data_IF_450392585057
#
_entry.id   IF_450392585057
#
_cell.length_a   1.000
_cell.length_b   1.000
_cell.length_c   1.000
_cell.angle_alpha   90.00
_cell.angle_beta   90.00
_cell.angle_gamma   90.00
#
_symmetry.space_group_name_H-M   'P 1'
#
loop_
_entity.id
_entity.type
_entity.pdbx_description
1 polymer ?
#
# COMPACT_ATOMS: atom_id res chain seq x y z
N UNK A 1 11.51 11.57 1.89
CA UNK A 1 11.41 10.92 2.74
C UNK A 1 13.13 10.53 3.22
N UNK A 2 13.92 9.76 2.96
CA UNK A 2 14.59 9.04 3.03
C UNK A 2 15.81 9.95 2.28
N UNK A 3 15.64 10.46 1.35
CA UNK A 3 17.07 11.64 0.98
C UNK A 3 16.99 12.76 1.88
N UNK A 4 15.79 13.14 2.16
CA UNK A 4 15.65 14.19 3.54
C UNK A 4 16.15 14.26 5.15
N UNK A 5 16.81 12.57 5.46
CA UNK A 5 16.99 12.58 6.32
C UNK A 5 18.73 11.78 6.23
N UNK A 6 19.61 12.52 7.56
CA UNK A 6 20.68 11.90 7.60
C UNK A 6 20.88 10.63 7.37
N UNK A 7 20.12 9.91 7.13
CA UNK A 7 20.89 7.86 7.03
C UNK A 7 21.95 7.82 5.83
N UNK A 8 21.81 8.79 4.89
CA UNK A 8 22.99 9.04 3.27
C UNK A 8 24.31 9.10 4.21
N UNK A 9 24.21 9.43 4.98
CA UNK A 9 25.69 9.84 5.82
C UNK A 9 26.22 8.58 6.36
N UNK A 10 25.46 7.70 6.10
CA UNK A 10 26.01 6.10 6.71
C UNK A 10 26.70 5.73 5.51
N UNK A 11 27.84 5.39 6.02
CA UNK A 11 28.91 4.75 4.60
C UNK A 11 28.33 3.83 3.74
N UNK A 12 27.58 2.66 4.14
CA UNK A 12 26.83 2.29 3.05
C UNK A 12 25.79 2.84 2.19
N UNK A 13 25.19 4.01 2.41
CA UNK A 13 24.23 4.53 1.75
C UNK A 13 24.48 5.23 0.94
N UNK A 14 26.02 6.22 0.82
CA UNK A 14 26.86 7.03 0.37
C UNK A 14 26.68 6.66 -1.03
N UNK A 15 26.33 6.22 -2.02
CA UNK A 15 26.70 5.10 -3.43
C UNK A 15 25.14 5.39 -3.43
N UNK A 16 24.26 4.94 -2.64
CA UNK A 16 22.97 4.66 -3.15
C UNK A 16 22.36 6.22 -3.21
N UNK A 17 22.52 7.35 -2.30
CA UNK A 17 22.00 8.47 -2.13
C UNK A 17 22.61 9.10 -3.42
N UNK A 18 23.95 8.99 -3.98
CA UNK A 18 24.39 10.24 -4.83
C UNK A 18 23.24 9.28 -6.53
N UNK A 19 23.54 8.03 -6.06
CA UNK A 19 22.46 7.42 -7.68
C UNK A 19 21.54 8.14 -7.81
N UNK A 20 20.28 7.80 -6.61
CA UNK A 20 19.16 8.24 -6.52
C UNK A 20 19.18 9.99 -6.73
N UNK A 21 19.74 10.63 -5.82
CA UNK A 21 19.70 11.81 -6.34
C UNK A 21 20.04 12.60 -7.91
N UNK A 22 21.48 11.41 -8.50
CA UNK A 22 21.17 11.75 -10.04
C UNK A 22 19.96 11.21 -10.94
N UNK A 23 19.11 10.40 -10.20
CA UNK A 23 18.35 10.03 -11.11
C UNK A 23 16.89 10.52 -10.96
N UNK A 24 16.40 11.23 -9.63
CA UNK A 24 16.04 12.80 -9.29
C UNK A 24 16.22 14.21 -10.43
N UNK A 25 17.40 14.22 -10.02
CA UNK A 25 17.48 15.61 -11.15
C UNK A 25 17.91 15.19 -12.41
N UNK A 26 17.50 14.18 -13.34
CA UNK A 26 17.81 13.88 -14.48
C UNK A 26 16.31 14.17 -14.82
N UNK A 27 15.00 14.21 -13.81
CA UNK A 27 13.68 13.30 -14.11
C UNK A 27 13.48 12.41 -14.51
N UNK A 28 14.17 11.45 -14.49
CA UNK A 28 14.06 9.78 -14.62
C UNK A 28 12.91 9.38 -13.75
N UNK A 29 12.44 9.99 -12.44
CA UNK A 29 11.55 9.01 -11.53
C UNK A 29 10.62 9.67 -11.20
N UNK A 30 9.68 10.22 -12.65
CA UNK A 30 8.27 10.92 -12.20
C UNK A 30 7.72 10.31 -11.33
N UNK A 31 7.34 9.08 -11.04
CA UNK A 31 6.74 8.31 -9.89
C UNK A 31 7.30 7.93 -8.95
N UNK A 32 8.64 8.43 -8.81
CA UNK A 32 9.38 7.78 -7.48
C UNK A 32 10.08 7.28 -8.30
N UNK A 33 11.35 6.57 -6.76
CA UNK A 33 12.91 5.92 -6.90
C UNK A 33 12.33 4.90 -7.15
N UNK A 34 11.39 4.14 -6.30
CA UNK A 34 11.15 2.80 -6.05
C UNK A 34 10.05 2.56 -7.49
N UNK A 35 9.58 3.23 -8.24
CA UNK A 35 8.87 3.17 -9.45
C UNK A 35 9.93 2.68 -10.80
N UNK A 36 10.70 3.74 -10.52
CA UNK A 36 11.35 3.62 -11.80
C UNK A 36 12.77 2.30 -11.21
N UNK A 37 13.18 2.19 -10.14
CA UNK A 37 14.14 0.83 -10.54
C UNK A 37 13.47 -0.60 -10.63
N UNK A 38 11.43 -0.17 -10.17
CA UNK A 38 11.00 -1.66 -10.58
C UNK A 38 10.63 -1.68 -12.02
N UNK A 39 10.36 -0.68 -12.60
CA UNK A 39 10.41 -0.66 -14.17
C UNK A 39 11.17 -0.71 -14.66
N UNK A 40 12.79 -0.28 -14.56
CA UNK A 40 13.84 -0.61 -15.11
C UNK A 40 14.10 -1.91 -14.91
N UNK A 41 14.11 -2.74 -13.88
CA UNK A 41 14.58 -4.55 -13.66
C UNK A 41 13.84 -5.26 -13.63
N UNK A 42 12.55 -5.09 -14.07
CA UNK A 42 11.50 -5.74 -14.35
C UNK A 42 10.21 -5.39 -15.62
N UNK A 43 9.84 -5.81 -16.71
CA UNK A 43 9.71 -5.69 -17.73
C UNK A 43 7.97 -5.33 -17.48
N UNK A 44 7.76 -6.62 -16.82
CA UNK A 44 6.33 -6.83 -16.47
C UNK A 44 5.54 -6.40 -15.49
N UNK A 45 6.41 -5.63 -14.52
CA UNK A 45 6.25 -3.95 -13.67
C UNK A 45 5.57 -2.90 -13.90
N UNK A 46 4.44 -2.93 -13.88
CA UNK A 46 4.07 -1.42 -14.04
C UNK A 46 3.57 -0.13 -12.83
N UNK A 47 4.23 0.61 -12.26
CA UNK A 47 3.66 1.46 -10.79
C UNK A 47 2.86 2.22 -11.30
N UNK A 48 2.16 2.65 -10.34
CA UNK A 48 1.00 3.79 -10.33
C UNK A 48 1.97 5.12 -10.06
N UNK A 49 1.47 6.12 -10.64
CA UNK A 49 1.67 7.26 -10.51
C UNK A 49 0.47 8.17 -9.52
N UNK A 50 1.24 8.96 -8.57
CA UNK A 50 0.11 9.89 -7.76
C UNK A 50 -1.01 9.79 -8.51
N UNK A 51 -2.30 9.21 -8.01
CA UNK A 51 -3.67 10.13 -8.40
C UNK A 51 -3.68 9.29 -9.29
N UNK A 52 -3.12 7.97 -9.94
CA UNK A 52 -3.62 7.12 -10.69
C UNK A 52 -4.73 6.37 -10.69
N UNK A 53 -5.92 6.54 -11.31
CA UNK A 53 -6.82 5.44 -10.93
C UNK A 53 -6.17 3.40 -11.45
N UNK A 54 -6.78 2.95 -10.63
CA UNK A 54 -6.67 1.44 -11.09
C UNK A 54 -7.73 0.55 -10.62
N UNK A 55 -8.65 0.34 -11.72
CA UNK A 55 -10.11 -0.51 -11.33
C UNK A 55 -9.87 -2.23 -12.34
N UNK A 56 -10.60 -2.55 -11.12
CA UNK A 56 -10.47 -4.27 -11.79
C UNK A 56 -11.76 -4.57 -10.83
N UNK A 57 -12.73 -4.96 -12.21
CA UNK A 57 -13.92 -5.36 -12.01
C UNK A 57 -14.76 -4.35 -11.34
N UNK A 58 -14.41 -3.50 -11.05
CA UNK A 58 -15.63 -1.95 -10.21
C UNK A 58 -14.87 -1.84 -8.74
N UNK A 59 -13.57 -2.29 -8.62
CA UNK A 59 -13.13 -2.06 -7.36
C UNK A 59 -11.64 -1.56 -7.68
N UNK A 60 -11.35 0.23 -7.28
CA UNK A 60 -10.51 0.63 -7.23
C UNK A 60 -9.48 0.71 -6.04
N UNK A 61 -8.59 -0.17 -6.47
CA UNK A 61 -7.09 -0.70 -6.00
C UNK A 61 -6.25 0.62 -6.30
N UNK A 62 -5.77 1.89 -6.47
CA UNK A 62 -4.79 2.83 -6.40
C UNK A 62 -4.82 3.49 -4.98
N UNK A 63 -5.45 3.16 -4.37
CA UNK A 63 -5.96 3.92 -2.67
C UNK A 63 -4.87 3.42 -1.56
N UNK A 64 -3.65 4.01 -1.36
CA UNK A 64 -3.12 3.35 -0.14
C UNK A 64 -3.54 2.93 0.79
N UNK A 65 -4.49 4.29 1.42
CA UNK A 65 -5.07 4.08 2.57
C UNK A 65 -4.67 5.88 3.43
N UNK A 66 -3.52 6.39 3.51
CA UNK A 66 -3.12 6.96 4.44
C UNK A 66 -4.36 8.65 4.31
N UNK A 67 -4.45 8.51 3.12
CA UNK A 67 -5.11 9.84 2.18
C UNK A 67 -6.51 9.72 2.15
N UNK A 68 -7.16 10.06 2.78
CA UNK A 68 -8.78 10.57 2.49
C UNK A 68 -9.35 11.15 1.75
N UNK A 69 -10.60 11.43 1.54
CA UNK A 69 -11.50 12.65 0.96
C UNK A 69 -10.76 13.74 0.94
N UNK A 70 -10.46 14.86 0.35
CA UNK A 70 -9.72 15.87 0.43
C UNK A 70 -8.20 16.26 1.04
N UNK A 71 -7.61 14.72 0.85
CA UNK A 71 -6.30 14.75 1.39
C UNK A 71 -6.44 14.84 2.99
N UNK A 72 -7.44 14.43 3.23
CA UNK A 72 -7.42 14.05 5.09
C UNK A 72 -6.87 13.28 5.61
N UNK A 73 -6.57 12.80 6.74
CA UNK A 73 -5.68 10.98 7.20
C UNK A 73 -7.06 10.31 6.69
N UNK A 74 -6.86 9.08 6.05
CA UNK A 74 -7.66 7.87 5.60
C UNK A 74 -8.11 7.56 6.56
N UNK A 75 -9.30 7.10 6.62
CA UNK A 75 -9.79 6.37 7.69
C UNK A 75 -11.11 5.33 6.90
N UNK A 76 -11.19 3.99 7.11
CA UNK A 76 -12.58 3.71 6.98
C UNK A 76 -13.61 3.73 6.15
N UNK A 77 -14.26 5.03 7.09
CA UNK A 77 -15.42 5.43 7.00
C UNK A 77 -15.35 6.29 5.84
N UNK A 78 -14.45 7.41 5.66
CA UNK A 78 -14.37 7.87 4.45
C UNK A 78 -14.30 7.31 3.45
N UNK A 79 -13.45 5.94 3.28
CA UNK A 79 -13.33 4.95 1.72
C UNK A 79 -14.75 4.41 1.99
N UNK A 80 -15.57 4.44 2.69
CA UNK A 80 -16.91 3.66 2.57
C UNK A 80 -17.48 4.54 1.59
N UNK A 81 -17.58 6.04 2.02
CA UNK A 81 -18.15 7.31 1.54
C UNK A 81 -17.89 7.61 -0.04
N UNK A 82 -16.91 7.03 -0.39
CA UNK A 82 -16.44 7.40 -1.96
C UNK A 82 -17.52 6.82 -2.64
N UNK A 83 -17.94 7.25 -3.80
CA UNK A 83 -19.02 6.24 -4.51
C UNK A 83 -18.37 5.19 -5.46
N UNK A 84 -17.34 5.05 -5.11
CA UNK A 84 -16.30 3.79 -5.87
C UNK A 84 -16.34 2.61 -4.91
N UNK A 85 -16.15 1.26 -5.25
CA UNK A 85 -15.58 0.23 -4.23
C UNK A 85 -14.70 0.61 -4.31
N UNK A 86 -13.88 0.23 -3.17
CA UNK A 86 -12.27 0.75 -3.12
C UNK A 86 -11.85 -0.39 -2.14
N UNK A 87 -10.47 -1.09 -2.28
CA UNK A 87 -9.79 -1.95 -1.66
C UNK A 87 -8.49 -0.91 -1.32
N UNK A 88 -7.89 -0.57 -0.04
CA UNK A 88 -7.00 0.34 0.54
C UNK A 88 -5.82 -0.73 1.74
N UNK A 89 -5.19 -0.45 1.94
CA UNK A 89 -3.76 -0.84 2.81
C UNK A 89 -3.96 0.01 3.96
N UNK A 90 -2.53 0.31 4.29
CA UNK A 90 -1.96 1.43 5.26
C UNK A 90 -2.21 0.89 6.92
N UNK A 91 -3.56 0.84 7.16
CA UNK A 91 -4.23 0.30 8.44
C UNK A 91 -3.58 -0.46 9.28
N UNK A 92 -3.11 -1.89 8.34
CA UNK A 92 -2.48 -3.29 8.91
C UNK A 92 -3.83 -3.91 9.18
N UNK A 93 -4.85 -3.56 9.70
CA UNK A 93 -6.10 -3.77 9.94
C UNK A 93 -7.18 -4.30 9.17
N UNK A 94 -7.49 -5.35 8.90
CA UNK A 94 -9.03 -5.67 7.42
C UNK A 94 -9.82 -5.80 8.44
N UNK A 95 -10.48 -4.51 7.62
CA UNK A 95 -11.81 -4.27 7.53
C UNK A 95 -12.30 -4.22 6.38
N UNK A 96 -14.58 -4.01 6.69
CA UNK A 96 -15.73 -4.59 5.86
C UNK A 96 -16.28 -3.61 6.44
N UNK A 97 -16.56 -2.80 5.47
CA UNK A 97 -17.55 -1.82 5.37
C UNK A 97 -18.43 -1.79 3.81
N UNK A 98 -19.24 -1.45 3.90
CA UNK A 98 -20.11 -1.55 2.40
C UNK A 98 -19.38 -0.82 1.27
N UNK A 99 -18.97 -1.00 0.38
CA UNK A 99 -18.32 -0.51 -0.91
C UNK A 99 -16.68 -0.43 -0.36
N UNK A 100 -16.29 -0.49 0.51
CA UNK A 100 -14.88 -1.22 1.10
C UNK A 100 -14.04 -2.19 2.03
N UNK A 101 -13.17 -2.47 1.31
CA UNK A 101 -12.33 -3.34 2.22
C UNK A 101 -11.04 -2.61 2.23
N UNK A 102 -10.71 -2.80 3.58
CA UNK A 102 -8.83 -2.61 4.29
C UNK A 102 -8.29 -3.94 4.26
N UNK A 103 -7.19 -3.84 3.44
CA UNK A 103 -6.28 -5.40 3.90
C UNK A 103 -5.36 -5.20 5.17
N UNK A 104 -5.09 -6.59 5.93
CA UNK A 104 -4.22 -6.36 6.85
C UNK A 104 -2.96 -6.19 6.17
N UNK A 105 -1.61 -6.39 6.91
CA UNK A 105 0.03 -6.39 6.70
C UNK A 105 0.42 -8.31 6.26
N UNK A 106 1.26 -8.21 5.85
CA UNK A 106 2.20 -9.61 5.32
C UNK A 106 3.06 -9.49 5.96
N UNK A 107 3.30 -8.72 7.28
CA UNK A 107 4.29 -8.75 8.50
C UNK A 107 4.46 -9.04 9.17
N UNK A 108 5.28 -9.43 10.33
CA UNK A 108 4.93 -9.38 11.96
C UNK A 108 4.12 -8.71 12.41
N UNK A 109 3.01 -9.27 13.29
CA UNK A 109 2.09 -8.48 13.62
C UNK A 109 2.55 -7.70 14.91
N UNK A 110 3.97 -7.77 15.31
CA UNK A 110 4.70 -7.35 16.88
C UNK A 110 6.26 -6.91 15.95
N UNK A 111 5.76 -5.37 15.87
CA UNK A 111 7.13 -4.57 15.22
C UNK A 111 7.78 -3.95 16.25
N UNK A 112 8.01 -3.91 17.53
CA UNK A 112 8.59 -3.43 17.84
C UNK A 112 7.97 -2.24 18.33
N UNK A 113 7.22 -1.05 17.56
CA UNK A 113 6.74 0.20 17.74
C UNK A 113 5.06 -0.08 18.29
N UNK A 114 4.61 -0.81 17.73
CA UNK A 114 3.23 -1.27 18.18
C UNK A 114 3.13 -2.14 19.41
N UNK A 115 3.29 -1.13 20.32
CA UNK A 115 3.07 -1.67 21.49
C UNK A 115 1.57 -1.60 21.83
N UNK A 116 1.19 -2.94 23.14
CA UNK A 116 0.03 -3.17 23.63
C UNK A 116 -0.99 -3.95 22.99
N UNK A 117 -1.82 -3.69 22.88
CA UNK A 117 -3.24 -4.30 22.13
C UNK A 117 -3.06 -4.10 20.69
N UNK A 118 -3.05 -4.85 19.70
CA UNK A 118 -3.30 -4.34 18.15
C UNK A 118 -4.39 -4.89 17.50
N UNK A 119 -5.04 -4.66 16.86
CA UNK A 119 -6.01 -4.64 15.54
C UNK A 119 -5.62 -5.08 14.48
N UNK A 120 -3.92 -5.08 14.17
CA UNK A 120 -3.27 -5.79 13.24
C UNK A 120 -3.49 -7.48 13.17
N UNK A 121 -3.67 -7.22 11.48
CA UNK A 121 -3.74 -8.64 10.59
C UNK A 121 -3.20 -9.34 10.02
N UNK A 122 -2.50 -10.43 9.80
CA UNK A 122 -2.70 -10.96 8.06
C UNK A 122 -3.54 -11.23 7.30
N UNK A 123 -3.60 -10.31 6.32
CA UNK A 123 -4.45 -10.33 5.61
C UNK A 123 -4.90 -9.89 4.20
N UNK A 124 -5.43 -10.80 3.15
CA UNK A 124 -5.54 -10.19 1.64
C UNK A 124 -6.68 -10.18 1.37
N UNK A 125 -7.20 -9.88 0.43
CA UNK A 125 -8.50 -9.50 -0.53
C UNK A 125 -8.05 -10.17 -1.96
N UNK A 126 -9.51 -10.92 -2.31
CA UNK A 126 -9.37 -11.73 -3.36
C UNK A 126 -10.67 -11.08 -3.98
N UNK A 127 -10.65 -10.93 -5.14
CA UNK A 127 -11.72 -10.30 -6.07
C UNK A 127 -12.04 -11.48 -7.04
N UNK A 128 -13.56 -11.87 -7.33
CA UNK A 128 -13.70 -12.96 -8.13
C UNK A 128 -14.34 -12.46 -9.52
N UNK A 129 -14.44 -13.25 -10.77
CA UNK A 129 -14.75 -13.13 -11.73
C UNK A 129 -16.15 -12.06 -11.65
N UNK A 130 -17.06 -12.62 -10.53
CA UNK A 130 -18.19 -11.81 -10.53
C UNK A 130 -18.56 -9.97 -9.95
N UNK A 131 -17.76 -9.60 -9.59
CA UNK A 131 -16.97 -8.30 -8.75
C UNK A 131 -17.40 -8.74 -7.02
N UNK A 132 -17.95 -9.70 -7.24
CA UNK A 132 -17.19 -9.54 -5.21
C UNK A 132 -16.41 -9.61 -5.10
N UNK A 133 -15.68 -9.14 -4.13
CA UNK A 133 -14.52 -9.40 -2.84
C UNK A 133 -14.90 -10.06 -1.53
N UNK A 134 -13.54 -10.76 -1.05
CA UNK A 134 -13.66 -11.34 -0.09
C UNK A 134 -12.02 -11.16 0.50
N UNK A 135 -12.15 -11.26 2.31
CA UNK A 135 -10.87 -11.20 3.13
C UNK A 135 -10.37 -12.66 3.31
N UNK A 136 -9.10 -12.94 2.76
CA UNK A 136 -8.45 -14.06 3.58
C UNK A 136 -7.41 -13.78 4.95
N UNK A 137 -7.67 -14.25 5.56
CA UNK A 137 -6.85 -14.24 6.81
C UNK A 137 -6.02 -15.13 7.01
N UNK A 138 -5.13 -14.73 7.54
CA UNK A 138 -3.79 -15.91 7.50
C UNK A 138 -3.47 -16.06 9.03
N UNK A 139 -4.17 -16.64 10.00
CA UNK A 139 -3.72 -17.36 11.32
C UNK A 139 -3.27 -18.45 11.25
N UNK A 140 -2.06 -18.66 12.11
CA UNK A 140 -0.66 -19.73 12.45
C UNK A 140 -0.39 -20.15 11.10
N UNK A 141 -0.16 -19.43 9.97
CA UNK A 141 0.04 -20.21 8.60
C UNK A 141 -0.99 -20.92 8.36
N UNK A 142 -2.06 -20.45 8.45
CA UNK A 142 -3.03 -21.23 7.83
C UNK A 142 -4.12 -20.40 7.45
N UNK A 143 -4.50 -20.03 6.22
CA UNK A 143 -5.76 -19.36 5.77
C UNK A 143 -7.22 -19.60 6.10
N UNK A 144 -7.92 -18.58 6.26
CA UNK A 144 -8.95 -18.65 6.79
C UNK A 144 -10.39 -17.47 6.07
N UNK A 145 -11.38 -18.05 5.40
CA UNK A 145 -12.17 -16.52 5.02
C UNK A 145 -13.47 -17.02 6.10
N UNK A 146 -13.70 -15.41 6.44
CA UNK A 146 -14.89 -15.21 6.99
C UNK A 146 -16.05 -14.69 6.32
N UNK A 147 -16.77 -14.99 6.04
CA UNK A 147 -18.22 -14.25 5.48
C UNK A 147 -18.84 -13.11 6.74
#
# INVERSE_FOLDING_TARGET
RWLQNEDWRKDGNKKLYLEFANITAKGLAPKGIIAYILETEFDHIKCLGVDESYNVLGWELSLHGDRGSSGSRGSAVQFKNLNVKNITGHSHTAIKLDGHLSVGTLTKLRMGYNLGMSSWSVSNVIIYPNSKAQHIHITRGKYTTFY
#
